data_IF_846910676355
#
_entry.id   IF_846910676355
#
_cell.length_a   1.000
_cell.length_b   1.000
_cell.length_c   1.000
_cell.angle_alpha   90.00
_cell.angle_beta   90.00
_cell.angle_gamma   90.00
#
_symmetry.space_group_name_H-M   'P 1'
#
loop_
_entity.id
_entity.type
_entity.pdbx_description
1 polymer ?
#
# COMPACT_ATOMS: atom_id res chain seq x y z
N UNK A 1 15.72 -4.57 -3.30
CA UNK A 1 14.43 -4.42 -2.86
C UNK A 1 13.63 -5.71 -2.57
N UNK A 2 13.02 -5.70 -1.41
CA UNK A 2 12.36 -6.89 -0.57
C UNK A 2 11.84 -7.82 -1.67
N UNK A 3 11.43 -8.95 -1.25
CA UNK A 3 10.35 -9.71 -2.06
C UNK A 3 9.23 -9.21 -2.29
N UNK A 4 8.63 -8.48 -1.26
CA UNK A 4 7.47 -7.56 -1.35
C UNK A 4 7.52 -6.44 -2.43
N UNK A 5 8.71 -5.72 -2.27
CA UNK A 5 8.68 -5.05 -3.11
C UNK A 5 8.61 -5.52 -5.07
N UNK A 6 8.89 -6.71 -4.96
CA UNK A 6 9.34 -7.24 -6.30
C UNK A 6 8.09 -7.46 -6.97
N UNK A 7 7.59 -8.03 -5.90
CA UNK A 7 5.74 -8.79 -6.24
C UNK A 7 4.65 -7.29 -6.92
N UNK A 8 5.27 -6.00 -6.02
CA UNK A 8 4.49 -5.12 -6.58
C UNK A 8 4.53 -4.92 -8.08
N UNK A 9 6.41 -4.76 -7.72
CA UNK A 9 7.09 -3.81 -9.35
C UNK A 9 6.45 -5.31 -10.34
N UNK A 10 6.26 -6.37 -10.56
CA UNK A 10 5.58 -6.96 -10.96
C UNK A 10 3.82 -6.83 -11.55
N UNK A 11 3.15 -6.39 -10.23
CA UNK A 11 2.18 -6.14 -10.83
C UNK A 11 1.93 -4.74 -11.29
N UNK A 12 2.65 -3.71 -10.82
CA UNK A 12 2.94 -2.69 -11.91
C UNK A 12 3.45 -2.92 -13.20
N UNK A 13 3.81 -3.20 -13.65
CA UNK A 13 4.20 -3.66 -15.36
C UNK A 13 2.91 -4.48 -15.70
N UNK A 14 2.44 -5.73 -15.06
CA UNK A 14 1.12 -6.14 -15.59
C UNK A 14 -0.27 -4.86 -15.82
N UNK A 15 -0.11 -3.99 -14.87
CA UNK A 15 -1.77 -3.37 -14.66
C UNK A 15 -0.95 -1.95 -15.57
N UNK A 16 -1.68 -1.99 -16.93
CA UNK A 16 -0.54 -0.66 -17.58
C UNK A 16 -1.71 0.59 -17.34
N UNK A 17 -2.59 0.77 -16.40
CA UNK A 17 -3.16 1.90 -16.37
C UNK A 17 -2.56 2.18 -15.21
N UNK A 18 -1.57 2.46 -14.16
CA UNK A 18 -0.99 2.77 -13.00
C UNK A 18 0.21 3.06 -13.97
N UNK A 19 0.29 4.91 -13.28
CA UNK A 19 1.08 5.59 -12.92
C UNK A 19 1.35 6.46 -11.99
N UNK A 20 2.83 5.74 -11.32
CA UNK A 20 2.70 6.54 -9.93
C UNK A 20 3.52 7.62 -9.74
N UNK A 21 4.08 7.98 -11.08
CA UNK A 21 5.06 9.66 -11.25
C UNK A 21 4.27 10.72 -10.52
N UNK A 22 4.70 11.36 -9.36
CA UNK A 22 3.82 12.04 -8.42
C UNK A 22 2.81 11.91 -7.91
N UNK A 23 2.91 10.60 -7.53
CA UNK A 23 1.64 10.30 -6.85
C UNK A 23 1.43 10.04 -5.19
N UNK A 24 0.79 10.54 -4.72
CA UNK A 24 0.67 10.71 -3.44
C UNK A 24 -0.36 9.39 -2.52
N UNK A 25 0.19 8.32 -1.99
CA UNK A 25 -0.03 7.00 -1.95
C UNK A 25 -0.24 6.40 -0.26
N UNK A 26 -0.99 5.33 -0.46
CA UNK A 26 -0.49 4.69 1.07
C UNK A 26 0.10 3.49 0.86
N UNK A 27 0.65 2.49 1.44
CA UNK A 27 1.03 1.19 1.85
C UNK A 27 0.52 0.90 3.17
N UNK A 28 -0.41 0.49 2.95
CA UNK A 28 -1.44 -0.30 4.10
C UNK A 28 -0.65 -1.81 4.28
N UNK A 29 -0.34 -1.78 5.88
CA UNK A 29 0.83 -2.92 6.48
C UNK A 29 2.42 -2.92 5.44
N UNK A 30 2.62 -1.82 5.55
CA UNK A 30 3.81 -1.54 5.19
C UNK A 30 5.20 -2.37 5.69
N UNK A 31 4.50 -2.85 7.11
CA UNK A 31 6.51 -3.98 7.43
C UNK A 31 7.79 -3.50 7.01
N UNK A 32 8.22 -3.65 6.59
CA UNK A 32 9.98 -3.35 6.26
C UNK A 32 10.00 -2.15 5.45
N UNK A 33 8.80 -2.34 4.46
CA UNK A 33 8.70 -0.78 3.66
C UNK A 33 8.97 -1.32 1.95
N UNK A 34 9.05 -2.99 1.76
CA UNK A 34 9.13 -2.74 -0.02
C UNK A 34 7.98 -2.67 -0.68
N UNK A 35 7.11 -2.47 -0.51
CA UNK A 35 6.14 -1.82 -0.98
C UNK A 35 6.37 -0.47 -1.40
N UNK A 36 6.80 0.47 -0.27
CA UNK A 36 6.71 1.88 -0.21
C UNK A 36 8.22 2.39 -0.80
N UNK A 37 9.02 1.27 -0.77
CA UNK A 37 10.27 1.12 -1.50
C UNK A 37 9.87 1.38 -3.13
N UNK A 38 9.07 0.20 -3.10
CA UNK A 38 9.40 0.20 -4.84
C UNK A 38 8.16 1.55 -5.36
N UNK A 39 7.17 1.45 -4.46
CA UNK A 39 6.43 3.24 -4.93
C UNK A 39 7.32 4.21 -5.27
N UNK A 40 8.17 4.49 -4.83
CA UNK A 40 8.97 5.68 -4.13
C UNK A 40 10.08 5.43 -5.84
N UNK A 41 10.52 4.01 -5.88
CA UNK A 41 11.35 3.85 -7.32
C UNK A 41 10.98 4.07 -8.42
N UNK A 42 9.15 3.82 -8.56
CA UNK A 42 8.56 4.25 -9.83
C UNK A 42 7.77 5.63 -9.63
N UNK A 43 8.44 6.65 -8.60
CA UNK A 43 7.63 8.21 -9.11
C UNK A 43 7.26 8.79 -7.76
N UNK A 44 6.49 7.73 -7.00
CA UNK A 44 5.77 8.41 -6.12
C UNK A 44 6.33 9.68 -5.08
N UNK A 45 5.23 10.45 -5.01
CA UNK A 45 5.98 11.95 -4.54
C UNK A 45 6.09 11.71 -2.91
N UNK A 46 4.85 11.02 -2.52
CA UNK A 46 4.51 10.87 -1.14
C UNK A 46 3.60 9.66 -0.67
N UNK A 47 4.09 8.84 0.28
CA UNK A 47 4.07 7.86 0.48
C UNK A 47 3.61 8.17 2.02
N UNK A 48 2.66 7.77 2.58
CA UNK A 48 2.07 7.31 3.70
C UNK A 48 1.96 5.51 4.48
N UNK A 49 3.57 5.07 4.74
CA UNK A 49 3.73 3.93 5.49
C UNK A 49 3.03 3.42 6.64
N UNK A 50 2.00 2.97 6.87
CA UNK A 50 1.00 2.97 7.89
C UNK A 50 1.09 1.00 8.29
N UNK A 51 1.43 0.52 9.42
CA UNK A 51 1.80 -0.71 9.93
C UNK A 51 1.20 -0.55 11.18
N UNK A 52 0.64 -1.97 11.63
CA UNK A 52 0.15 -1.31 13.23
C UNK A 52 1.00 -2.35 14.39
N UNK A 53 2.34 -2.51 13.52
CA UNK A 53 3.51 -2.93 14.40
C UNK A 53 4.47 -1.65 14.57
N UNK A 54 5.92 -1.92 14.82
CA UNK A 54 5.99 -0.44 15.29
C UNK A 54 7.74 -0.95 15.15
N UNK A 55 8.45 -0.30 14.44
CA UNK A 55 10.42 -0.39 14.56
C UNK A 55 10.23 -0.97 12.94
N UNK A 56 9.39 -1.64 11.99
CA UNK A 56 9.44 -2.40 11.57
C UNK A 56 10.39 -1.79 10.16
N UNK A 57 10.14 -0.27 9.44
CA UNK A 57 10.51 0.21 8.94
C UNK A 57 11.79 0.35 8.62
N UNK A 58 12.19 0.08 7.33
CA UNK A 58 13.74 0.08 7.30
C UNK A 58 14.06 1.40 7.67
N UNK A 59 15.47 1.88 8.06
CA UNK A 59 15.75 3.06 8.46
C UNK A 59 15.69 4.00 7.10
N UNK A 60 16.21 3.63 5.76
CA UNK A 60 16.25 4.40 5.01
C UNK A 60 14.99 4.88 4.68
N UNK A 61 13.97 4.02 4.41
CA UNK A 61 12.25 4.05 4.33
C UNK A 61 12.17 5.79 5.25
N UNK A 62 12.46 5.18 6.82
CA UNK A 62 11.82 5.91 7.52
C UNK A 62 12.49 7.44 7.80
N UNK A 63 13.97 7.62 7.38
CA UNK A 63 14.37 8.91 6.96
C UNK A 63 14.34 9.84 5.54
N UNK A 64 13.39 9.02 5.18
CA UNK A 64 13.11 9.75 3.65
C UNK A 64 11.94 10.59 3.69
N UNK A 65 12.55 11.93 3.41
CA UNK A 65 11.10 13.15 3.44
C UNK A 65 9.64 12.87 3.00
N UNK A 66 9.87 11.97 2.03
CA UNK A 66 8.91 11.39 1.08
C UNK A 66 7.77 10.41 1.85
N UNK A 67 8.41 9.92 2.78
CA UNK A 67 7.67 8.67 3.86
C UNK A 67 7.06 9.21 4.62
N UNK A 68 5.68 9.08 4.63
CA UNK A 68 4.92 9.31 6.27
C UNK A 68 5.24 8.07 7.15
N UNK A 69 6.07 7.73 7.98
CA UNK A 69 6.10 6.88 8.94
C UNK A 69 4.72 6.66 10.17
N UNK A 70 3.56 5.81 9.83
CA UNK A 70 2.23 6.07 10.56
C UNK A 70 2.49 4.32 11.16
N UNK A 71 3.08 3.88 12.24
CA UNK A 71 3.32 2.76 13.35
C UNK A 71 2.27 3.01 14.16
N UNK A 72 1.92 1.59 14.46
CA UNK A 72 1.15 0.88 15.75
C UNK A 72 -0.26 2.11 15.21
N UNK A 73 -0.68 2.01 14.22
CA UNK A 73 -1.60 2.46 13.21
C UNK A 73 -2.45 1.26 12.24
N UNK A 74 -3.91 0.96 12.46
CA UNK A 74 -4.66 0.65 12.09
C UNK A 74 -5.36 0.91 11.24
N UNK A 75 -4.98 0.79 9.51
CA UNK A 75 -5.39 1.53 8.88
C UNK A 75 -7.21 1.36 8.83
N UNK A 76 -7.63 -0.09 9.25
CA UNK A 76 -9.60 -0.41 9.60
C UNK A 76 -10.03 0.81 9.58
N UNK A 77 -9.36 1.19 10.93
CA UNK A 77 -9.72 2.88 11.92
C UNK A 77 -9.29 4.29 11.51
N UNK A 78 -8.68 4.12 9.79
CA UNK A 78 -7.73 5.21 9.83
C UNK A 78 -8.81 6.22 8.88
N UNK A 79 -8.79 7.30 8.73
CA UNK A 79 -9.74 8.64 8.79
C UNK A 79 -9.20 9.84 7.98
N UNK A 80 -9.74 10.18 6.91
CA UNK A 80 -9.61 11.14 6.42
C UNK A 80 -9.04 12.13 7.13
N UNK A 81 -9.02 12.49 8.46
CA UNK A 81 -8.79 13.41 8.71
C UNK A 81 -7.18 13.50 9.29
N UNK A 82 -6.55 11.79 9.26
CA UNK A 82 -5.26 11.67 9.85
C UNK A 82 -4.58 11.27 8.89
N UNK A 83 -5.06 11.28 7.41
CA UNK A 83 -4.25 11.48 6.04
C UNK A 83 -4.51 12.96 5.25
N UNK A 84 -5.21 13.58 6.13
CA UNK A 84 -5.76 15.15 5.78
C UNK A 84 -5.04 15.37 3.99
N UNK A 85 -5.54 14.20 3.15
CA UNK A 85 -5.86 14.61 1.67
C UNK A 85 -6.22 13.88 1.37
N UNK A 86 -6.85 13.81 -0.13
CA UNK A 86 -7.25 12.39 -0.89
C UNK A 86 -6.28 11.93 -1.47
N UNK A 87 -5.81 10.62 -1.55
CA UNK A 87 -4.37 9.88 -2.29
C UNK A 87 -5.10 9.40 -3.52
N UNK A 88 -3.45 9.07 -4.39
CA UNK A 88 -4.25 8.55 -5.97
C UNK A 88 -3.80 7.01 -5.97
N UNK A 89 -3.23 6.98 -5.20
CA UNK A 89 -2.95 5.12 -4.94
C UNK A 89 -2.67 4.50 -3.69
N UNK A 90 -2.93 2.70 -3.53
CA UNK A 90 -2.66 2.45 -2.37
C UNK A 90 -2.35 1.13 -2.95
N UNK A 91 -2.03 0.28 -1.94
CA UNK A 91 -1.04 -1.47 -1.91
C UNK A 91 -1.54 -1.64 -0.53
N UNK A 92 -2.21 -2.67 -0.64
CA UNK A 92 -2.31 -3.73 0.60
C UNK A 92 -1.86 -5.04 0.54
N UNK A 93 -1.07 -5.54 1.41
CA UNK A 93 -0.47 -7.18 1.74
C UNK A 93 -0.90 -7.20 2.88
N UNK A 94 -2.47 -8.26 2.84
CA UNK A 94 -2.87 -8.81 3.55
C UNK A 94 -3.51 -10.14 3.61
N UNK A 95 -4.49 -10.65 4.46
CA UNK A 95 -5.16 -12.06 3.95
C UNK A 95 -6.69 -11.34 3.15
N UNK A 96 -6.92 -12.55 2.74
CA UNK A 96 -9.00 -11.93 2.37
C UNK A 96 -9.26 -11.33 3.61
N UNK A 97 -9.80 -12.19 5.14
CA UNK A 97 -10.09 -11.57 5.99
C UNK A 97 -9.96 -10.26 5.94
N UNK A 98 -8.96 -9.76 6.67
CA UNK A 98 -8.03 -8.36 6.46
C UNK A 98 -8.90 -7.30 5.25
N UNK A 99 -8.62 -7.69 4.17
CA UNK A 99 -9.08 -7.09 3.24
C UNK A 99 -10.34 -6.33 3.26
N UNK A 100 -11.25 -7.48 3.69
CA UNK A 100 -12.56 -7.20 3.89
C UNK A 100 -13.14 -5.87 4.31
N UNK A 101 -11.89 -5.68 5.64
CA UNK A 101 -11.88 -4.98 6.78
C UNK A 101 -11.24 -3.48 6.19
N UNK A 102 -10.57 -3.87 5.88
CA UNK A 102 -9.45 -2.11 4.71
C UNK A 102 -10.26 -1.73 3.78
N UNK A 103 -10.54 -2.42 2.68
CA UNK A 103 -11.04 -1.78 2.01
C UNK A 103 -12.17 -0.41 2.17
N UNK A 104 -13.16 -0.74 3.15
CA UNK A 104 -13.78 0.74 3.13
C UNK A 104 -12.83 1.99 3.54
N UNK A 105 -11.71 1.22 4.57
CA UNK A 105 -11.50 2.50 5.10
C UNK A 105 -10.21 2.69 3.86
N UNK A 106 -9.91 2.73 3.33
CA UNK A 106 -9.07 3.13 1.77
C UNK A 106 -10.27 4.18 0.74
N UNK A 107 -11.42 3.35 1.22
CA UNK A 107 -11.83 3.88 -0.05
C UNK A 107 -12.92 5.59 0.35
N UNK A 108 -12.58 5.94 1.82
CA UNK A 108 -12.70 7.17 2.15
C UNK A 108 -11.78 7.98 2.05
N UNK A 109 -10.31 6.88 1.63
CA UNK A 109 -9.00 8.53 1.76
C UNK A 109 -8.84 8.43 0.30
N UNK A 110 -9.11 7.77 -0.79
CA UNK A 110 -8.48 7.77 -2.37
C UNK A 110 -9.29 8.73 -2.93
N UNK A 111 -8.94 9.20 -3.27
CA UNK A 111 -9.79 10.19 -4.51
C UNK A 111 -10.52 8.84 -5.24
N UNK A 112 -11.87 9.67 -5.71
CA UNK A 112 -12.44 8.86 -6.62
C UNK A 112 -11.98 7.94 -7.70
N UNK A 113 -11.26 8.56 -8.67
CA UNK A 113 -10.30 7.71 -9.58
C UNK A 113 -9.51 6.83 -8.88
N UNK A 114 -8.83 6.91 -7.67
CA UNK A 114 -7.71 6.47 -6.91
C UNK A 114 -7.48 5.01 -7.15
N UNK A 115 -6.90 4.11 -7.20
CA UNK A 115 -6.46 2.78 -7.63
C UNK A 115 -5.79 2.21 -6.43
N UNK A 116 -6.28 0.91 -6.53
CA UNK A 116 -5.43 0.23 -5.08
C UNK A 116 -4.83 -1.06 -5.67
N UNK A 117 -3.72 -1.42 -5.49
CA UNK A 117 -3.41 -3.06 -5.81
C UNK A 117 -3.09 -3.68 -4.64
N UNK A 118 -3.90 -4.76 -4.47
CA UNK A 118 -4.11 -5.78 -3.36
C UNK A 118 -3.29 -7.03 -3.58
N UNK A 119 -2.52 -7.14 -2.66
CA UNK A 119 -1.38 -8.66 -3.04
C UNK A 119 -2.15 -9.11 -2.04
N UNK A 120 -3.00 -10.12 -1.89
CA UNK A 120 -3.60 -11.20 -1.03
C UNK A 120 -3.24 -12.26 -0.18
N UNK A 121 -2.99 -12.55 0.22
CA UNK A 121 -2.02 -13.84 0.74
C UNK A 121 -3.20 -15.35 1.10
N UNK A 122 -3.38 -16.35 0.49
CA UNK A 122 -4.54 -17.03 0.83
C UNK A 122 -3.75 -17.90 2.16
N UNK A 123 -4.87 -18.07 2.86
CA UNK A 123 -3.98 -18.83 4.07
C UNK A 123 -4.12 -20.19 4.08
N UNK A 124 -4.84 -21.12 3.20
CA UNK A 124 -4.86 -21.80 3.30
C UNK A 124 -4.61 -22.40 1.93
N UNK A 125 -4.87 -21.90 1.16
CA UNK A 125 -4.62 -22.20 -0.11
C UNK A 125 -3.47 -22.73 -0.80
N UNK A 126 -3.16 -23.03 -1.24
CA UNK A 126 -2.71 -23.61 -2.09
C UNK A 126 -1.90 -22.38 -2.69
N UNK A 127 -1.36 -21.91 -2.20
CA UNK A 127 -0.14 -20.88 -3.16
C UNK A 127 -1.09 -20.21 -4.17
N UNK A 128 -2.01 -19.80 -4.40
CA UNK A 128 -2.98 -19.49 -4.88
C UNK A 128 -2.96 -17.87 -4.70
N UNK A 129 -2.54 -17.01 -5.63
CA UNK A 129 -2.30 -15.61 -5.23
C UNK A 129 -3.50 -14.93 -6.05
N UNK A 130 -4.32 -13.98 -5.92
CA UNK A 130 -4.74 -13.35 -6.71
C UNK A 130 -4.55 -11.96 -6.28
N UNK A 131 -3.74 -11.70 -7.45
CA UNK A 131 -2.85 -10.15 -7.35
C UNK A 131 -3.91 -9.04 -7.99
N UNK A 132 -4.17 -8.47 -7.31
CA UNK A 132 -4.83 -7.59 -7.98
C UNK A 132 -5.89 -7.21 -8.68
N UNK A 133 -6.79 -7.74 -8.78
CA UNK A 133 -7.72 -8.34 -9.86
C UNK A 133 -8.65 -7.20 -9.35
N UNK A 134 -8.39 -6.98 -8.30
CA UNK A 134 -9.48 -6.26 -7.62
C UNK A 134 -9.08 -4.69 -7.71
N UNK A 135 -7.87 -5.43 -7.60
CA UNK A 135 -7.18 -4.37 -7.55
C UNK A 135 -7.34 -2.75 -7.74
N UNK A 136 -7.68 -2.57 -9.01
CA UNK A 136 -7.81 -1.62 -9.62
C UNK A 136 -9.11 -0.96 -9.32
N UNK A 137 -9.02 0.02 -8.50
CA UNK A 137 -10.61 0.09 -7.95
C UNK A 137 -11.01 1.46 -8.21
#
# INVERSE_FOLDING_TARGET
MSRGGLKLEKALKVFTGIDLTGAHAIDAGASTGGFTDCMLQNGAEKVYAVDVGYGQLAWSLRSDPRVVCMERTNVRYLTAEQISESLDFGTVDVSFISLRLILPALRGILKEDGQVVCLVKPQFEAGREKVGKKGVV
#
